data_IF_888862704964
#
_entry.id   IF_888862704964
#
_cell.length_a   1.000
_cell.length_b   1.000
_cell.length_c   1.000
_cell.angle_alpha   90.00
_cell.angle_beta   90.00
_cell.angle_gamma   90.00
#
_symmetry.space_group_name_H-M   'P 1'
#
loop_
_entity.id
_entity.type
_entity.pdbx_description
1 polymer ?
#
# COMPACT_ATOMS: atom_id res chain seq x y z
N UNK A 1 -6.55 -1.52 -24.52
CA UNK A 1 -6.16 -0.40 -24.13
C UNK A 1 -5.03 -0.45 -23.42
N UNK A 2 -4.05 0.66 -23.70
CA UNK A 2 -2.62 1.04 -23.16
C UNK A 2 -2.77 1.43 -21.63
N UNK A 3 -2.62 1.53 -20.87
CA UNK A 3 -2.57 1.99 -19.63
C UNK A 3 -1.30 2.27 -19.05
N UNK A 4 -0.91 3.46 -19.21
CA UNK A 4 0.23 4.07 -18.13
C UNK A 4 -0.09 4.43 -16.55
N UNK A 5 0.86 3.83 -16.09
CA UNK A 5 1.29 4.34 -14.52
C UNK A 5 2.37 5.17 -14.94
N UNK A 6 2.44 6.23 -14.04
CA UNK A 6 3.45 7.12 -13.24
C UNK A 6 3.68 7.12 -12.14
N UNK A 7 4.88 6.78 -11.88
CA UNK A 7 5.69 6.37 -10.68
C UNK A 7 5.91 5.19 -10.07
N UNK A 8 6.41 4.73 -8.96
CA UNK A 8 6.60 3.86 -8.52
C UNK A 8 6.81 3.53 -6.98
N UNK A 9 5.78 4.27 -6.57
CA UNK A 9 5.71 3.88 -4.85
C UNK A 9 4.75 2.31 -5.00
N UNK A 10 3.83 2.56 -3.91
CA UNK A 10 3.19 1.12 -3.26
C UNK A 10 1.82 1.40 -4.10
N UNK A 11 1.43 2.67 -4.39
CA UNK A 11 0.08 2.58 -5.28
C UNK A 11 -0.02 2.61 -6.69
N UNK A 12 1.86 2.78 -6.76
CA UNK A 12 1.86 2.60 -8.92
C UNK A 12 1.96 1.13 -8.70
N UNK A 13 2.55 0.26 -7.92
CA UNK A 13 3.16 -1.29 -7.86
C UNK A 13 1.80 -2.18 -7.89
N UNK A 14 0.95 -1.63 -6.81
CA UNK A 14 -0.19 -2.39 -6.53
C UNK A 14 -1.53 -1.84 -7.73
N UNK A 15 -1.56 -1.00 -8.60
CA UNK A 15 -2.53 -0.96 -9.62
C UNK A 15 -1.70 -1.87 -10.67
N UNK A 16 -0.19 -1.48 -11.43
CA UNK A 16 0.26 -2.15 -11.96
C UNK A 16 -0.05 -4.17 -11.87
N UNK A 17 -0.47 -4.39 -10.86
CA UNK A 17 -0.27 -5.75 -10.05
C UNK A 17 -1.57 -6.14 -10.61
N UNK A 18 -2.42 -5.61 -9.94
CA UNK A 18 -4.28 -5.64 -10.13
C UNK A 18 -4.42 -5.78 -11.35
N UNK A 19 -3.99 -4.78 -12.49
CA UNK A 19 -4.23 -4.34 -13.55
C UNK A 19 -3.97 -5.72 -14.40
N UNK A 20 -2.65 -6.19 -14.56
CA UNK A 20 -1.57 -7.36 -14.99
C UNK A 20 -2.56 -8.67 -14.65
N UNK A 21 -3.16 -8.61 -13.72
CA UNK A 21 -3.91 -10.14 -12.98
C UNK A 21 -5.31 -10.18 -13.52
N UNK A 22 -5.83 -9.15 -13.76
CA UNK A 22 -7.54 -8.81 -13.92
C UNK A 22 -8.15 -8.40 -15.15
N UNK A 23 -6.89 -7.74 -16.09
CA UNK A 23 -7.10 -7.51 -17.75
C UNK A 23 -5.86 -7.55 -18.14
N UNK A 24 -6.11 -7.46 -19.98
CA UNK A 24 -5.53 -8.19 -20.92
C UNK A 24 -5.01 -6.29 -21.46
N UNK A 25 -4.95 -6.00 -20.79
CA UNK A 25 -4.51 -4.46 -21.26
C UNK A 25 -3.35 -4.01 -21.01
N UNK A 26 -2.57 -3.54 -22.20
CA UNK A 26 -0.83 -3.27 -22.21
C UNK A 26 -0.76 -1.85 -21.16
N UNK A 27 0.14 -2.83 -20.10
CA UNK A 27 0.71 -1.72 -18.52
C UNK A 27 1.92 -1.27 -18.67
N UNK A 28 1.92 0.00 -18.57
CA UNK A 28 3.47 0.36 -18.64
C UNK A 28 3.58 1.42 -17.84
N UNK A 29 4.58 1.21 -16.85
CA UNK A 29 5.08 1.73 -15.79
C UNK A 29 6.27 2.75 -15.72
N UNK A 30 6.16 4.06 -15.70
CA UNK A 30 6.72 5.07 -16.11
C UNK A 30 7.70 5.16 -15.04
N UNK A 31 9.35 5.10 -14.44
CA UNK A 31 10.07 5.07 -13.31
C UNK A 31 11.04 6.42 -13.57
N UNK A 32 10.73 6.87 -12.66
CA UNK A 32 11.92 8.21 -12.01
C UNK A 32 13.38 8.03 -11.97
N UNK A 33 14.36 8.18 -12.61
CA UNK A 33 15.52 8.55 -11.66
C UNK A 33 16.28 9.00 -10.77
N UNK A 34 15.91 8.17 -9.90
CA UNK A 34 16.85 8.72 -8.75
C UNK A 34 15.74 9.20 -7.71
N UNK A 35 14.50 9.40 -7.52
CA UNK A 35 13.45 9.30 -7.01
C UNK A 35 13.29 8.60 -5.98
N UNK A 36 13.62 8.78 -4.48
CA UNK A 36 13.39 7.57 -3.29
C UNK A 36 11.76 7.33 -3.44
N UNK A 37 11.40 5.96 -2.93
CA UNK A 37 10.26 6.13 -2.41
C UNK A 37 10.31 7.03 -1.29
N UNK A 38 9.09 7.20 -0.35
CA UNK A 38 8.96 7.73 0.63
C UNK A 38 8.63 6.34 1.47
N UNK A 39 9.79 5.96 2.13
CA UNK A 39 9.48 5.27 3.27
C UNK A 39 9.22 5.18 4.54
N UNK A 40 8.27 5.33 4.70
CA UNK A 40 7.81 5.74 6.26
C UNK A 40 6.91 4.64 6.98
N UNK A 41 6.74 3.07 6.28
CA UNK A 41 6.34 2.24 6.90
C UNK A 41 4.74 2.56 6.40
N UNK A 42 4.18 1.38 6.27
CA UNK A 42 2.40 1.30 5.51
C UNK A 42 1.83 0.29 6.50
N UNK A 43 0.87 0.68 7.28
CA UNK A 43 -0.18 -0.28 7.96
C UNK A 43 -1.33 -0.37 6.27
N UNK A 44 -1.25 -1.50 6.19
CA UNK A 44 -2.16 -2.10 5.12
C UNK A 44 -3.72 -2.28 5.79
N UNK A 45 -4.51 -2.88 4.88
CA UNK A 45 -6.21 -3.18 5.08
C UNK A 45 -6.28 -4.55 5.05
N UNK A 46 -7.10 -5.42 5.84
CA UNK A 46 -7.67 -6.25 5.29
C UNK A 46 -7.43 -6.75 3.66
N UNK A 47 -8.16 -5.71 2.99
CA UNK A 47 -8.53 -5.63 1.20
C UNK A 47 -6.78 -5.97 0.67
N UNK A 48 -5.95 -5.14 0.93
CA UNK A 48 -4.40 -5.50 0.59
C UNK A 48 -4.09 -6.95 1.08
N UNK A 49 -3.92 -7.32 1.72
CA UNK A 49 -3.57 -8.68 2.07
C UNK A 49 -4.50 -9.98 1.37
N UNK A 50 -6.05 -9.82 1.21
CA UNK A 50 -6.67 -10.49 -0.04
C UNK A 50 -6.24 -10.03 -1.21
N UNK A 51 -5.64 -8.84 -1.77
CA UNK A 51 -5.47 -8.47 -2.98
C UNK A 51 -4.23 -9.67 -3.42
N UNK A 52 -3.35 -9.44 -2.28
CA UNK A 52 -2.28 -10.01 -2.23
C UNK A 52 -1.76 -11.91 -2.41
N UNK A 53 -3.03 -11.97 -1.36
CA UNK A 53 -2.88 -13.80 -0.89
C UNK A 53 -4.19 -14.06 -2.47
N UNK A 54 -4.47 -13.66 -3.30
CA UNK A 54 -5.07 -14.58 -4.56
C UNK A 54 -6.46 -14.51 -4.31
N UNK A 55 -7.31 -13.58 -3.09
CA UNK A 55 -8.83 -13.90 -2.86
C UNK A 55 -9.42 -13.65 -3.97
N UNK A 56 -8.72 -12.64 -4.52
CA UNK A 56 -10.30 -12.00 -5.65
C UNK A 56 -9.74 -12.12 -6.79
N UNK A 57 -8.15 -12.46 -7.64
CA UNK A 57 -7.97 -13.57 -8.91
C UNK A 57 -6.52 -13.43 -8.12
N UNK A 58 -6.78 -14.87 -9.05
CA UNK A 58 -5.68 -16.14 -8.92
C UNK A 58 -4.12 -15.32 -8.94
N UNK A 59 -3.34 -14.88 -7.34
CA UNK A 59 -1.93 -14.76 -7.73
C UNK A 59 -0.90 -16.01 -7.43
N UNK A 60 0.06 -15.87 -7.80
CA UNK A 60 0.95 -16.92 -7.36
C UNK A 60 2.51 -16.70 -5.85
N UNK A 61 1.75 -15.42 -5.62
CA UNK A 61 2.16 -14.63 -4.37
C UNK A 61 2.21 -15.82 -3.25
N UNK A 62 3.33 -16.22 -2.76
CA UNK A 62 3.39 -16.70 -1.33
C UNK A 62 3.26 -15.93 -0.31
N UNK A 63 2.39 -15.54 0.81
CA UNK A 63 2.27 -15.00 1.41
C UNK A 63 3.16 -14.75 2.69
N UNK A 64 4.13 -16.19 3.07
CA UNK A 64 5.47 -16.14 3.80
C UNK A 64 6.45 -15.80 3.36
N UNK A 65 6.94 -15.68 2.11
CA UNK A 65 7.62 -14.86 0.90
C UNK A 65 6.92 -13.58 1.62
N UNK A 66 6.27 -12.83 1.25
CA UNK A 66 5.71 -11.55 1.30
C UNK A 66 6.11 -11.21 2.39
N UNK A 67 5.67 -11.80 3.59
CA UNK A 67 5.73 -11.25 4.96
C UNK A 67 7.10 -11.63 5.35
N UNK A 68 8.06 -12.24 4.83
CA UNK A 68 9.64 -12.22 5.34
C UNK A 68 10.41 -11.17 4.21
N UNK A 69 10.03 -10.95 3.04
CA UNK A 69 10.71 -10.05 2.37
C UNK A 69 10.11 -8.73 2.98
N UNK A 70 8.96 -8.27 3.00
CA UNK A 70 8.66 -6.79 3.62
C UNK A 70 8.81 -6.87 4.86
N UNK A 71 9.08 -7.44 5.61
CA UNK A 71 9.53 -7.43 7.70
C UNK A 71 8.00 -6.69 7.87
N UNK A 72 6.85 -7.82 7.35
CA UNK A 72 6.35 -7.78 8.19
C UNK A 72 5.46 -7.59 9.01
N UNK A 73 4.88 -7.13 9.97
CA UNK A 73 4.04 -7.27 11.13
C UNK A 73 2.39 -7.27 10.94
N UNK A 74 1.99 -8.44 12.32
CA UNK A 74 0.39 -8.33 11.71
C UNK A 74 0.01 -6.99 12.10
N UNK A 75 -1.19 -6.14 11.77
CA UNK A 75 -2.17 -4.88 11.93
C UNK A 75 -3.36 -5.60 12.40
N UNK A 76 -3.49 -5.75 13.67
CA UNK A 76 -4.91 -6.13 14.05
C UNK A 76 -5.62 -4.95 14.72
N UNK A 77 -5.55 -3.70 15.58
CA UNK A 77 -6.18 -2.86 15.92
C UNK A 77 -6.18 -1.46 15.11
N UNK A 78 -6.59 -0.36 15.85
CA UNK A 78 -5.97 0.73 15.93
C UNK A 78 -6.09 0.88 17.47
N UNK A 79 -5.69 1.17 18.32
CA UNK A 79 -5.24 1.88 19.53
C UNK A 79 -6.00 3.24 19.62
N UNK A 80 -7.37 3.80 19.89
CA UNK A 80 -7.38 5.36 20.20
C UNK A 80 -6.98 5.38 21.60
N UNK A 81 -6.04 6.59 21.92
CA UNK A 81 -6.82 6.76 23.49
C UNK A 81 -6.82 8.60 23.46
N UNK A 82 -7.26 9.20 24.36
CA UNK A 82 -7.78 10.20 24.78
C UNK A 82 -8.98 10.76 23.88
N UNK A 83 -9.62 9.52 23.05
CA UNK A 83 -10.70 10.32 21.90
C UNK A 83 -11.87 9.76 22.55
N UNK A 84 -12.24 9.96 23.62
CA UNK A 84 -13.55 10.32 24.47
C UNK A 84 -13.63 10.12 25.82
N UNK A 85 -14.80 9.23 26.87
CA UNK A 85 -14.44 9.08 28.01
C UNK A 85 -13.68 7.69 28.10
N UNK A 86 -12.83 6.83 27.32
CA UNK A 86 -12.73 5.61 27.50
C UNK A 86 -12.00 5.58 26.21
N UNK A 87 -10.46 5.04 26.34
CA UNK A 87 -9.62 4.42 25.27
C UNK A 87 -10.45 2.93 24.92
N UNK A 88 -10.10 2.77 23.52
CA UNK A 88 -10.47 1.44 22.60
C UNK A 88 -9.85 1.45 21.66
N UNK A 89 -10.13 -0.12 21.12
CA UNK A 89 -9.14 -0.50 20.53
C UNK A 89 -10.30 -0.52 18.97
N UNK A 90 -9.91 -0.48 18.04
CA UNK A 90 -10.94 -0.43 16.24
C UNK A 90 -10.20 -1.68 15.48
N UNK A 91 -10.59 -2.84 15.43
CA UNK A 91 -10.10 -3.76 14.57
C UNK A 91 -10.14 -3.23 13.34
N UNK A 92 -9.06 -3.33 12.63
CA UNK A 92 -8.85 -2.80 11.33
C UNK A 92 -9.62 -3.93 9.90
N UNK A 93 -10.35 -5.03 10.67
CA UNK A 93 -11.19 -5.83 9.74
C UNK A 93 -12.34 -6.46 10.67
N UNK A 94 -13.09 -7.03 10.15
CA UNK A 94 -14.62 -6.98 10.73
C UNK A 94 -14.74 -8.20 11.42
N UNK A 95 -13.29 -9.14 11.39
CA UNK A 95 -13.04 -10.69 11.72
C UNK A 95 -13.14 -10.72 13.17
N UNK A 96 -12.49 -9.97 13.70
CA UNK A 96 -12.77 -9.87 15.16
C UNK A 96 -13.77 -10.67 16.34
N UNK A 97 -15.17 -10.62 15.60
CA UNK A 97 -16.09 -10.74 16.48
C UNK A 97 -16.27 -12.15 16.72
N UNK A 98 -15.63 -12.77 15.55
CA UNK A 98 -15.65 -14.72 16.36
C UNK A 98 -14.22 -15.44 16.58
N UNK A 99 -13.66 -14.16 16.47
CA UNK A 99 -11.34 -14.42 17.38
C UNK A 99 -11.89 -14.73 18.63
N UNK A 100 -11.61 -15.96 18.92
CA UNK A 100 -11.06 -16.09 20.25
C UNK A 100 -10.03 -16.45 20.66
N UNK A 101 -9.39 -16.01 21.70
CA UNK A 101 -8.18 -16.12 22.64
C UNK A 101 -8.05 -16.84 23.60
N UNK A 102 -7.91 -17.71 24.14
CA UNK A 102 -8.25 -18.54 25.43
C UNK A 102 -9.83 -18.58 25.81
N UNK A 103 -10.48 -18.98 25.19
CA UNK A 103 -11.70 -18.68 25.43
C UNK A 103 -12.50 -17.51 25.96
N UNK A 104 -11.46 -16.02 25.60
CA UNK A 104 -11.71 -14.96 25.70
C UNK A 104 -12.42 -14.34 24.16
N UNK A 105 -13.24 -13.49 23.90
CA UNK A 105 -13.41 -12.74 22.02
C UNK A 105 -11.92 -11.90 22.31
N UNK A 106 -11.63 -12.01 21.32
CA UNK A 106 -10.50 -10.83 20.96
C UNK A 106 -10.09 -9.76 21.36
N UNK A 107 -11.48 -8.78 21.25
CA UNK A 107 -11.55 -7.80 21.62
C UNK A 107 -11.65 -7.43 23.05
N UNK A 108 -12.13 -8.58 23.94
CA UNK A 108 -12.20 -8.64 25.13
C UNK A 108 -10.55 -8.75 26.05
N UNK A 109 -9.96 -9.72 25.06
CA UNK A 109 -8.50 -10.18 25.81
C UNK A 109 -7.76 -8.84 25.52
N UNK A 110 -8.16 -8.25 24.05
CA UNK A 110 -7.10 -6.95 24.34
C UNK A 110 -7.45 -6.03 24.81
N UNK A 111 -8.94 -5.47 25.14
CA UNK A 111 -8.67 -4.48 25.95
C UNK A 111 -8.76 -4.82 27.74
N UNK A 112 -8.28 -6.17 28.42
CA UNK A 112 -7.75 -6.37 28.93
C UNK A 112 -6.28 -6.56 29.53
N UNK A 113 -5.40 -6.20 28.29
CA UNK A 113 -4.09 -6.50 28.45
C UNK A 113 -3.42 -7.87 28.18
N UNK A 114 -4.72 -8.95 27.61
CA UNK A 114 -4.73 -10.48 28.12
C UNK A 114 -3.59 -10.86 26.76
N UNK A 115 -3.48 -10.34 26.17
CA UNK A 115 -2.86 -10.73 24.76
C UNK A 115 -2.14 -9.57 23.64
N UNK A 116 -1.41 -9.99 22.95
CA UNK A 116 -0.42 -9.31 22.84
C UNK A 116 -0.95 -9.09 20.85
N UNK A 117 -0.61 -8.49 20.34
CA UNK A 117 -1.16 -8.02 18.99
C UNK A 117 -0.28 -8.73 17.71
N UNK A 118 0.97 -8.89 18.33
CA UNK A 118 2.25 -9.28 17.26
C UNK A 118 2.12 -10.15 17.18
N UNK A 119 2.48 -11.18 18.51
CA UNK A 119 2.57 -12.87 19.12
C UNK A 119 1.84 -13.75 18.27
N UNK A 120 0.20 -13.62 18.56
CA UNK A 120 -0.34 -14.37 19.01
C UNK A 120 -1.93 -14.63 17.80
N UNK A 121 -1.71 -13.69 17.94
CA UNK A 121 -3.35 -13.21 17.38
C UNK A 121 -3.13 -13.04 15.38
N UNK A 122 -2.42 -12.94 14.97
CA UNK A 122 -2.04 -12.73 13.29
C UNK A 122 -1.94 -13.93 12.68
N UNK A 123 -1.27 -15.11 13.44
CA UNK A 123 -1.02 -16.23 13.19
C UNK A 123 -1.31 -17.51 13.54
N UNK A 124 -2.17 -18.62 12.33
CA UNK A 124 -2.48 -19.75 12.87
C UNK A 124 -1.66 -20.73 12.53
N UNK A 125 -1.03 -21.26 14.05
CA UNK A 125 0.10 -22.14 14.36
C UNK A 125 -0.17 -23.91 13.47
N UNK A 126 -1.75 -23.73 13.87
CA UNK A 126 -1.99 -25.16 13.24
C UNK A 126 -2.33 -25.16 11.85
N UNK A 127 -2.60 -24.31 11.22
CA UNK A 127 -2.51 -24.57 9.76
C UNK A 127 -1.84 -23.48 9.04
N UNK A 128 -0.74 -23.17 9.91
CA UNK A 128 0.80 -22.54 8.88
C UNK A 128 0.31 -21.02 7.92
N UNK A 129 -1.23 -20.65 8.57
CA UNK A 129 -1.83 -19.70 7.74
C UNK A 129 -1.77 -18.12 8.60
N UNK A 130 -1.42 -17.08 7.91
CA UNK A 130 -2.13 -15.82 8.40
C UNK A 130 -3.30 -15.65 8.29
N UNK A 131 -4.41 -15.24 9.46
CA UNK A 131 -5.59 -15.26 9.18
C UNK A 131 -5.15 -13.79 8.22
N UNK A 132 -6.52 -13.68 7.62
CA UNK A 132 -6.62 -12.81 6.81
C UNK A 132 -7.04 -11.22 7.86
N UNK A 133 -5.42 -10.65 7.26
CA UNK A 133 -5.58 -9.03 8.68
C UNK A 133 -4.95 -8.38 7.76
N UNK A 134 -4.61 -7.11 8.28
CA UNK A 134 -3.64 -6.32 8.13
C UNK A 134 -2.31 -6.83 8.06
N UNK A 135 -1.53 -6.15 7.49
CA UNK A 135 -0.14 -5.43 8.15
C UNK A 135 0.61 -4.45 7.78
N UNK A 136 1.54 -4.27 9.01
CA UNK A 136 2.51 -3.43 8.82
C UNK A 136 3.90 -3.85 8.15
N UNK A 137 4.28 -3.27 7.05
CA UNK A 137 5.08 -3.77 6.08
C UNK A 137 6.10 -2.33 5.82
N UNK A 138 7.15 -3.02 5.44
CA UNK A 138 8.46 -1.79 4.74
C UNK A 138 8.41 -1.83 3.62
N UNK A 139 7.43 -0.57 3.17
CA UNK A 139 7.57 0.35 1.74
C UNK A 139 8.79 0.05 1.24
N UNK A 140 9.99 0.51 1.76
CA UNK A 140 11.82 0.29 0.85
C UNK A 140 11.47 -0.87 0.23
N UNK A 141 10.89 -2.17 0.33
CA UNK A 141 11.03 -3.37 -0.12
C UNK A 141 9.90 -3.81 -1.23
N UNK A 142 8.77 -2.83 -1.05
CA UNK A 142 7.77 -3.57 -1.99
C UNK A 142 7.51 -3.39 -3.65
N UNK A 143 8.38 -2.62 -4.02
CA UNK A 143 8.76 -2.57 -5.36
C UNK A 143 9.68 -3.63 -5.90
N UNK A 144 10.45 -3.74 -5.11
CA UNK A 144 11.12 -5.37 -5.50
C UNK A 144 10.90 -6.19 -5.51
N UNK A 145 9.66 -6.62 -4.74
CA UNK A 145 8.82 -7.90 -4.07
C UNK A 145 7.97 -8.18 -5.18
N UNK A 146 7.24 -7.08 -5.94
CA UNK A 146 6.10 -7.11 -6.44
C UNK A 146 5.87 -6.62 -7.70
N UNK A 147 7.17 -6.08 -8.41
CA UNK A 147 7.62 -5.94 -9.81
C UNK A 147 8.02 -7.21 -10.42
N UNK A 148 8.79 -8.12 -9.58
CA UNK A 148 9.11 -9.52 -10.67
C UNK A 148 7.69 -10.32 -11.13
N UNK A 149 6.58 -9.85 -10.03
CA UNK A 149 4.99 -10.73 -10.76
C UNK A 149 4.53 -9.74 -11.56
N UNK A 150 4.67 -8.36 -11.74
CA UNK A 150 4.35 -7.78 -12.76
C UNK A 150 5.04 -7.86 -14.12
N UNK A 151 5.96 -7.79 -14.27
CA UNK A 151 7.27 -8.42 -15.26
C UNK A 151 6.61 -9.91 -16.16
N UNK A 152 6.23 -10.81 -15.24
CA UNK A 152 5.86 -11.84 -15.49
C UNK A 152 4.77 -11.58 -16.45
N UNK A 153 3.78 -10.67 -16.17
CA UNK A 153 2.47 -10.39 -16.71
C UNK A 153 3.19 -9.23 -17.72
N UNK A 154 4.08 -9.23 -18.41
CA UNK A 154 4.34 -8.06 -19.46
C UNK A 154 3.84 -6.75 -19.07
N UNK A 155 3.63 -6.71 -17.61
CA UNK A 155 4.24 -5.14 -17.37
C UNK A 155 5.78 -4.46 -17.81
N UNK A 156 5.37 -3.65 -18.73
CA UNK A 156 6.59 -3.01 -19.62
C UNK A 156 6.89 -1.60 -18.47
N UNK A 157 8.50 -1.65 -18.05
CA UNK A 157 8.88 -0.71 -17.40
C UNK A 157 9.83 0.40 -18.49
N UNK A 158 9.28 1.20 -18.22
CA UNK A 158 10.58 2.70 -19.08
C UNK A 158 10.74 3.72 -17.92
N UNK A 159 11.91 3.77 -18.13
CA UNK A 159 13.01 5.08 -17.20
C UNK A 159 12.64 6.62 -18.01
N UNK A 160 12.07 7.15 -17.03
CA UNK A 160 12.01 8.42 -17.65
C UNK A 160 11.42 9.50 -16.45
N UNK A 161 11.05 10.70 -16.72
CA UNK A 161 10.39 11.54 -16.23
C UNK A 161 9.48 12.21 -17.01
N UNK A 162 8.20 12.30 -16.61
CA UNK A 162 7.35 12.81 -17.62
C UNK A 162 7.06 14.54 -17.40
N UNK A 163 7.50 14.83 -18.18
CA UNK A 163 7.65 16.73 -18.60
C UNK A 163 6.67 17.06 -18.97
N UNK A 164 5.68 16.41 -19.78
CA UNK A 164 4.39 17.26 -20.12
C UNK A 164 3.63 16.22 -21.13
N UNK A 165 1.87 16.78 -21.10
CA UNK A 165 1.18 15.64 -21.28
C UNK A 165 0.85 16.18 -22.98
N UNK A 166 0.51 15.46 -24.28
CA UNK A 166 -0.56 15.93 -25.02
C UNK A 166 -1.81 15.39 -25.17
N UNK A 167 -2.73 16.45 -25.36
CA UNK A 167 -4.13 16.19 -25.46
C UNK A 167 -4.49 15.49 -26.49
N UNK A 168 -5.66 15.01 -27.39
CA UNK A 168 -6.38 14.53 -28.32
C UNK A 168 -7.38 16.14 -28.26
N UNK A 169 -8.45 16.03 -29.63
CA UNK A 169 -8.94 17.26 -29.59
C UNK A 169 -10.57 16.90 -28.49
N UNK A 170 -10.43 16.00 -28.02
CA UNK A 170 -11.62 15.80 -27.10
C UNK A 170 -10.93 16.27 -25.29
N UNK A 171 -9.54 16.95 -25.48
CA UNK A 171 -9.32 17.18 -24.09
C UNK A 171 -8.96 15.99 -23.21
N UNK A 172 -8.80 14.32 -24.10
CA UNK A 172 -8.21 13.64 -23.13
C UNK A 172 -6.30 13.65 -23.32
N UNK A 173 -6.18 12.86 -22.33
CA UNK A 173 -4.41 12.35 -22.71
C UNK A 173 -3.94 11.40 -23.88
N UNK A 174 -3.75 11.67 -24.66
CA UNK A 174 -2.73 10.91 -25.96
C UNK A 174 -1.67 10.31 -25.32
N UNK A 175 -0.80 11.10 -25.35
CA UNK A 175 0.99 10.81 -24.97
C UNK A 175 1.03 11.46 -23.74
N UNK A 176 2.16 10.89 -23.15
CA UNK A 176 2.75 11.35 -22.00
C UNK A 176 4.50 11.90 -22.98
N UNK A 177 4.91 13.01 -22.79
CA UNK A 177 6.92 13.57 -23.41
C UNK A 177 7.15 13.31 -22.17
N UNK A 178 8.51 12.80 -22.41
CA UNK A 178 9.32 12.43 -21.25
C UNK A 178 10.42 13.25 -21.05
N UNK A 179 11.55 13.43 -20.06
CA UNK A 179 12.25 14.48 -20.50
C UNK A 179 13.21 14.52 -21.49
N UNK A 180 14.05 13.07 -22.01
CA UNK A 180 14.70 13.10 -23.02
C UNK A 180 13.79 13.34 -24.57
N UNK A 181 13.01 14.09 -24.27
CA UNK A 181 11.51 13.80 -25.65
C UNK A 181 11.46 12.80 -26.46
N UNK A 182 10.99 11.63 -25.87
CA UNK A 182 10.38 10.43 -26.26
C UNK A 182 8.76 10.59 -25.93
N UNK A 183 8.16 9.77 -26.19
CA UNK A 183 6.50 9.56 -26.47
C UNK A 183 6.37 8.50 -26.23
N UNK A 184 5.17 8.41 -24.95
CA UNK A 184 4.36 7.16 -24.45
C UNK A 184 3.25 7.38 -24.97
N UNK A 185 2.66 6.68 -25.96
CA UNK A 185 0.94 6.91 -26.02
C UNK A 185 0.15 6.11 -25.06
N UNK A 186 -0.76 6.53 -25.07
CA UNK A 186 -1.55 6.34 -23.40
C UNK A 186 -2.67 6.37 -23.53
N UNK A 187 -4.16 5.35 -23.90
CA UNK A 187 -5.37 5.38 -23.54
C UNK A 187 -6.04 6.26 -22.00
N UNK A 188 -4.74 5.46 -20.99
CA UNK A 188 -5.34 5.61 -20.13
C UNK A 188 -4.16 5.59 -18.69
N UNK A 189 -3.91 7.30 -17.60
CA UNK A 189 -3.27 7.11 -17.21
C UNK A 189 -3.40 7.19 -15.56
N UNK A 190 -2.93 6.59 -14.91
CA UNK A 190 -2.54 6.52 -13.63
C UNK A 190 -1.47 7.28 -12.79
N UNK A 191 -2.02 8.53 -12.09
CA UNK A 191 -0.52 9.18 -11.49
C UNK A 191 -0.83 9.20 -10.27
N UNK A 192 0.84 7.95 -10.18
CA UNK A 192 1.03 7.37 -8.91
C UNK A 192 2.23 8.12 -8.04
N UNK A 193 2.43 9.93 -8.74
CA UNK A 193 3.44 10.54 -8.62
C UNK A 193 3.84 11.01 -7.25
N UNK A 194 2.26 10.87 -6.23
CA UNK A 194 2.28 11.40 -5.04
C UNK A 194 2.12 12.85 -4.84
N UNK A 195 2.46 13.32 -3.91
CA UNK A 195 2.64 14.92 -3.83
C UNK A 195 3.04 15.31 -5.03
N UNK A 196 4.27 15.06 -6.08
CA UNK A 196 4.90 15.65 -7.29
C UNK A 196 3.68 15.80 -8.15
N UNK A 197 1.97 15.18 -8.18
CA UNK A 197 1.36 15.29 -9.24
C UNK A 197 1.33 15.53 -10.63
N UNK A 198 2.94 14.62 -11.04
CA UNK A 198 3.50 14.65 -12.31
C UNK A 198 2.43 15.31 -13.78
N UNK A 199 0.96 14.27 -13.88
CA UNK A 199 -0.08 14.39 -14.32
C UNK A 199 -0.72 15.52 -14.15
N UNK A 200 -1.24 15.54 -13.09
CA UNK A 200 -3.03 15.81 -12.90
C UNK A 200 -2.62 17.80 -12.96
N UNK A 201 -1.53 17.88 -12.63
CA UNK A 201 -1.07 19.49 -12.50
C UNK A 201 -1.00 20.04 -13.87
N UNK A 202 -1.31 18.95 -15.02
CA UNK A 202 -1.73 19.71 -16.23
C UNK A 202 -3.21 19.59 -16.67
N UNK A 203 -3.95 19.04 -15.73
CA UNK A 203 -5.24 18.78 -16.41
C UNK A 203 -5.97 20.16 -15.33
N UNK A 204 -6.95 20.79 -15.99
CA UNK A 204 -7.98 21.98 -15.52
C UNK A 204 -8.25 21.54 -14.10
N UNK A 205 -8.00 21.15 -13.34
CA UNK A 205 -8.30 20.85 -11.86
C UNK A 205 -8.39 22.12 -10.73
N UNK A 206 -9.11 22.15 -9.96
CA UNK A 206 -8.74 22.85 -8.47
C UNK A 206 -8.16 22.22 -7.18
N UNK A 207 -7.35 22.83 -6.90
CA UNK A 207 -6.72 22.46 -5.30
C UNK A 207 -7.79 22.90 -4.20
N UNK A 208 -8.04 21.92 -3.53
CA UNK A 208 -9.11 22.56 -2.23
C UNK A 208 -8.06 22.43 -1.13
N UNK A 209 -7.78 24.01 -0.46
CA UNK A 209 -6.66 23.64 0.86
C UNK A 209 -8.04 23.66 2.04
N UNK A 210 -7.69 22.61 2.83
CA UNK A 210 -8.22 22.68 3.81
C UNK A 210 -7.51 22.88 5.10
N UNK A 211 -6.69 23.68 5.22
CA UNK A 211 -5.51 24.16 6.14
C UNK A 211 -6.37 25.00 7.70
N UNK A 212 -7.58 25.20 7.32
CA UNK A 212 -8.48 26.30 8.21
C UNK A 212 -9.04 24.53 9.19
N UNK A 213 -9.15 23.73 8.49
CA UNK A 213 -9.79 22.11 9.11
C UNK A 213 -8.46 21.10 9.75
N UNK A 214 -7.59 21.05 8.99
CA UNK A 214 -6.29 20.39 8.86
C UNK A 214 -5.26 20.86 8.76
N UNK A 215 -4.79 21.95 9.58
CA UNK A 215 -3.24 22.76 9.83
C UNK A 215 -2.16 22.12 9.80
N UNK A 216 -1.71 20.53 10.64
CA UNK A 216 -0.56 19.83 10.18
C UNK A 216 -0.96 19.54 8.74
N UNK A 217 0.18 20.03 7.84
CA UNK A 217 0.79 19.65 6.95
C UNK A 217 2.44 18.97 6.50
N UNK A 218 2.85 18.61 7.62
CA UNK A 218 3.76 17.83 7.18
C UNK A 218 3.78 16.83 8.61
N UNK A 219 5.03 15.61 8.08
CA UNK A 219 5.30 14.82 8.72
C UNK A 219 6.66 14.62 8.75
N UNK A 220 7.50 14.51 9.92
CA UNK A 220 8.86 13.29 9.72
C UNK A 220 8.93 12.36 10.06
N UNK A 221 8.61 11.25 9.22
CA UNK A 221 8.79 9.59 9.84
C UNK A 221 10.32 9.61 10.41
N UNK A 222 10.42 8.90 11.83
CA UNK A 222 12.00 8.60 12.88
C UNK A 222 11.60 7.23 13.04
N UNK A 223 12.44 6.34 12.32
CA UNK A 223 12.66 4.80 12.25
C UNK A 223 13.47 4.83 13.88
N UNK A 224 13.29 4.50 14.84
CA UNK A 224 13.64 4.28 16.23
C UNK A 224 13.45 2.47 16.13
N UNK A 225 14.58 1.81 16.82
CA UNK A 225 15.05 0.72 17.29
C UNK A 225 14.40 0.33 18.30
N UNK A 226 13.68 -0.67 18.63
CA UNK A 226 13.28 -1.28 19.98
C UNK A 226 14.57 -1.31 20.69
N UNK A 227 14.40 -1.14 22.14
CA UNK A 227 15.87 -1.31 22.93
C UNK A 227 15.42 -2.86 23.87
N UNK A 228 14.39 -3.28 23.99
CA UNK A 228 13.84 -4.70 24.34
C UNK A 228 12.69 -5.30 23.57
N UNK A 229 13.32 -6.03 22.67
CA UNK A 229 12.31 -7.22 22.11
C UNK A 229 11.84 -7.44 23.18
N UNK A 230 11.97 -8.02 24.06
CA UNK A 230 11.22 -8.81 25.28
C UNK A 230 10.24 -8.16 25.92
N UNK A 231 9.83 -6.65 25.64
CA UNK A 231 8.49 -5.80 25.99
C UNK A 231 7.49 -5.87 25.00
N UNK A 232 6.70 -5.95 25.08
CA UNK A 232 5.61 -6.42 24.82
C UNK A 232 4.83 -5.07 23.96
N UNK A 233 5.85 -4.29 23.55
CA UNK A 233 5.47 -2.54 23.20
C UNK A 233 5.32 -2.73 21.71
N UNK A 234 5.20 -3.88 20.85
CA UNK A 234 5.49 -4.22 19.38
C UNK A 234 4.58 -2.99 18.72
N UNK A 235 3.42 -2.90 19.75
CA UNK A 235 2.15 -2.25 18.16
C UNK A 235 2.04 -0.84 18.70
N UNK A 236 2.53 0.44 19.42
CA UNK A 236 2.18 1.33 19.57
C UNK A 236 2.46 2.21 18.09
#
# INVERSE_FOLDING_TARGET
MKITIVGTGTASWLSAFVLSYTTNHDITVIEAFNLPTIGVGEGSTAIFSDLIGGKYFKTNINLNDFTRELECTPKMAIDFKGWGNNDYYSPVDGTPTAFHIKDELFLQALAKDKCHISSQCGYNVEHNKLFGGAFHFNTNNFDKFIRPYCEKKNVKVIQGTVRSVIFNDFGNIKQLVLSDNSNVETDFVIDGTGFHRAIIKHLNYRWIDYVDNLPVNRAIPIPVKYDDLSKEEFND
#
